data_IF_692327756588
#
_entry.id   IF_692327756588
#
_cell.length_a   1.000
_cell.length_b   1.000
_cell.length_c   1.000
_cell.angle_alpha   90.00
_cell.angle_beta   90.00
_cell.angle_gamma   90.00
#
_symmetry.space_group_name_H-M   'P 1'
#
loop_
_entity.id
_entity.type
_entity.pdbx_description
1 polymer ?
#
# COMPACT_ATOMS: atom_id res chain seq x y z
N UNK A 1 -22.53 13.58 -8.34
CA UNK A 1 -21.61 12.09 -8.89
C UNK A 1 -19.99 12.82 -8.96
N UNK A 2 -19.32 11.65 -7.84
CA UNK A 2 -18.05 11.64 -7.91
C UNK A 2 -17.45 10.63 -8.57
N UNK A 3 -16.20 11.09 -9.58
CA UNK A 3 -15.76 10.42 -10.60
C UNK A 3 -14.31 10.04 -10.19
N UNK A 4 -13.78 9.01 -9.74
CA UNK A 4 -12.47 8.96 -9.27
C UNK A 4 -11.16 8.29 -11.35
N UNK A 5 -10.21 8.59 -10.52
CA UNK A 5 -9.43 8.43 -11.80
C UNK A 5 -9.32 6.89 -11.54
N UNK A 6 -9.73 5.88 -10.67
CA UNK A 6 -10.00 4.80 -10.25
C UNK A 6 -10.98 3.93 -11.49
N UNK A 7 -11.69 4.69 -11.62
CA UNK A 7 -12.91 4.57 -12.85
C UNK A 7 -14.46 4.26 -11.65
N UNK A 8 -14.02 4.27 -10.57
CA UNK A 8 -15.74 4.23 -9.48
C UNK A 8 -15.96 5.44 -9.87
N UNK A 9 -17.52 5.55 -9.59
CA UNK A 9 -18.51 6.50 -9.51
C UNK A 9 -19.26 6.21 -8.22
N UNK A 10 -19.10 7.40 -7.24
CA UNK A 10 -20.65 7.08 -6.83
C UNK A 10 -21.02 8.35 -6.06
N UNK A 11 -22.44 7.98 -5.80
CA UNK A 11 -23.34 9.35 -5.25
C UNK A 11 -23.26 9.55 -3.68
N UNK A 12 -22.84 10.56 -3.70
CA UNK A 12 -22.73 11.18 -2.18
C UNK A 12 -23.40 12.79 -2.22
N UNK A 13 -24.34 12.98 -1.39
CA UNK A 13 -24.75 14.26 -1.34
C UNK A 13 -23.69 15.37 -1.44
N UNK A 14 -23.05 16.02 -2.19
CA UNK A 14 -22.38 16.78 -2.51
C UNK A 14 -22.99 18.66 -2.80
N UNK A 15 -22.52 19.58 -2.29
CA UNK A 15 -22.54 20.82 -2.54
C UNK A 15 -22.61 21.29 -4.05
N UNK A 16 -21.59 20.58 -4.35
CA UNK A 16 -21.14 20.53 -5.85
C UNK A 16 -21.53 19.74 -6.67
N UNK A 17 -22.12 19.81 -7.84
CA UNK A 17 -22.30 18.57 -9.06
C UNK A 17 -22.12 17.43 -9.46
N UNK A 18 -20.40 18.14 -9.62
CA UNK A 18 -19.33 17.30 -10.25
C UNK A 18 -17.99 17.33 -9.30
N UNK A 19 -17.73 15.92 -9.08
CA UNK A 19 -16.53 16.59 -8.50
C UNK A 19 -15.61 15.14 -8.83
N UNK A 20 -14.45 15.51 -9.37
CA UNK A 20 -13.31 14.39 -9.76
C UNK A 20 -12.08 14.65 -8.82
N UNK A 21 -11.82 13.16 -8.29
CA UNK A 21 -11.03 12.64 -6.90
C UNK A 21 -9.77 11.35 -7.32
N UNK A 22 -8.50 12.00 -7.32
CA UNK A 22 -7.59 11.32 -7.68
C UNK A 22 -7.33 9.73 -6.66
N UNK A 23 -8.09 9.88 -5.49
CA UNK A 23 -8.27 8.92 -4.92
C UNK A 23 -9.77 8.21 -3.77
N UNK A 24 -9.97 7.22 -4.26
CA UNK A 24 -11.32 6.56 -3.78
C UNK A 24 -10.72 5.60 -2.61
N UNK A 25 -12.03 5.18 -1.83
CA UNK A 25 -11.60 4.29 -0.61
C UNK A 25 -11.02 2.95 -1.25
N UNK A 26 -11.44 2.49 -2.61
CA UNK A 26 -10.77 1.40 -2.75
C UNK A 26 -9.24 1.49 -3.26
N UNK A 27 -8.80 2.73 -3.25
CA UNK A 27 -7.25 2.80 -3.73
C UNK A 27 -6.81 3.48 -2.99
N UNK A 28 -6.98 3.94 -1.73
CA UNK A 28 -6.16 4.29 -0.73
C UNK A 28 -5.27 3.20 -0.22
N UNK A 29 -4.08 3.07 0.07
CA UNK A 29 -3.40 1.82 0.79
C UNK A 29 -3.75 1.76 2.10
N UNK A 30 -4.70 2.51 2.81
CA UNK A 30 -5.29 2.35 4.48
C UNK A 30 -5.93 1.68 4.27
N UNK A 31 -6.60 1.06 2.63
CA UNK A 31 -7.95 0.10 3.09
C UNK A 31 -7.72 -0.93 2.30
N UNK A 32 -6.85 -0.79 1.29
CA UNK A 32 -6.54 -1.79 0.43
C UNK A 32 -5.49 -3.12 1.42
N UNK A 33 -5.29 -2.54 2.37
CA UNK A 33 -4.71 -3.44 3.65
C UNK A 33 -2.95 -3.94 2.85
N UNK A 34 -2.30 -3.10 2.15
CA UNK A 34 -0.85 -3.43 1.96
C UNK A 34 -0.56 -2.68 3.42
N UNK A 35 -0.10 -3.53 4.60
CA UNK A 35 1.05 -2.91 5.29
C UNK A 35 1.82 -3.25 4.98
N UNK A 36 3.09 -1.89 4.53
CA UNK A 36 4.20 -1.58 4.17
C UNK A 36 5.01 -2.18 5.39
N UNK A 37 5.19 -3.62 5.60
CA UNK A 37 5.74 -3.96 6.87
C UNK A 37 7.17 -3.16 6.18
N UNK A 38 7.51 -2.28 7.07
CA UNK A 38 8.84 -1.38 6.72
C UNK A 38 9.59 -2.88 7.72
N UNK A 39 10.10 -3.49 6.95
CA UNK A 39 11.32 -4.78 6.77
C UNK A 39 11.76 -4.33 7.73
N UNK A 40 12.05 -4.94 9.41
CA UNK A 40 12.66 -4.90 9.91
C UNK A 40 14.04 -5.88 9.41
N UNK A 41 13.80 -6.52 8.42
CA UNK A 41 14.44 -7.47 7.82
C UNK A 41 16.06 -6.50 7.58
N UNK A 42 15.89 -5.03 7.11
CA UNK A 42 17.32 -4.68 6.50
C UNK A 42 18.30 -4.50 7.74
N UNK A 43 17.58 -4.44 8.89
CA UNK A 43 18.88 -4.77 10.00
C UNK A 43 19.75 -5.47 10.50
N UNK A 44 19.00 -7.02 10.76
CA UNK A 44 19.07 -7.87 10.60
C UNK A 44 19.67 -8.22 9.45
N UNK A 45 19.40 -8.83 8.28
CA UNK A 45 20.03 -8.39 7.16
C UNK A 45 21.39 -8.00 7.60
N UNK A 46 21.98 -6.84 7.81
CA UNK A 46 23.15 -6.26 7.92
C UNK A 46 23.94 -6.70 8.53
N UNK A 47 23.54 -7.40 10.05
CA UNK A 47 23.66 -7.87 10.83
C UNK A 47 24.19 -9.49 10.45
N UNK A 48 23.45 -10.19 9.64
CA UNK A 48 24.35 -11.91 9.22
C UNK A 48 24.89 -11.49 8.15
N UNK A 49 24.81 -10.58 7.62
CA UNK A 49 26.46 -9.80 6.18
C UNK A 49 27.45 -9.87 6.61
N UNK A 50 27.57 -9.12 7.97
CA UNK A 50 28.83 -8.71 8.96
C UNK A 50 29.23 -10.09 9.81
N UNK A 51 28.27 -10.88 9.92
CA UNK A 51 28.64 -12.37 10.81
C UNK A 51 28.66 -13.49 9.84
N UNK A 52 29.01 -13.44 8.35
CA UNK A 52 28.75 -14.39 7.75
C UNK A 52 27.89 -15.52 8.28
N UNK A 53 26.45 -15.44 8.88
CA UNK A 53 25.45 -16.29 8.90
C UNK A 53 24.53 -16.56 8.04
N UNK A 54 24.40 -16.72 6.69
CA UNK A 54 23.84 -17.65 5.47
C UNK A 54 23.33 -18.50 5.82
N UNK A 55 22.50 -19.00 6.52
CA UNK A 55 21.34 -19.78 6.18
C UNK A 55 20.45 -19.49 5.55
N UNK A 56 20.46 -20.26 3.90
CA UNK A 56 19.53 -19.64 2.70
C UNK A 56 18.30 -20.72 3.11
N UNK A 57 17.36 -19.50 3.79
CA UNK A 57 16.03 -19.54 3.56
C UNK A 57 15.19 -18.55 3.21
N UNK A 58 15.26 -18.20 1.67
CA UNK A 58 14.36 -17.26 1.30
C UNK A 58 13.34 -18.23 0.20
N UNK A 59 12.53 -18.86 0.86
CA UNK A 59 11.31 -19.18 0.48
C UNK A 59 10.74 -18.18 0.45
N UNK A 60 10.24 -17.82 -1.05
CA UNK A 60 8.75 -16.96 -1.90
C UNK A 60 7.91 -17.36 -0.99
N UNK A 61 7.00 -16.06 0.08
CA UNK A 61 5.99 -15.52 -0.18
C UNK A 61 5.72 -14.55 -0.27
#
# INVERSE_FOLDING_TARGET
TISCACGNSFETGSTKKNMKVEICSACHPLFTGKQKIIDTAGRVERFNKKYNLTNDEDSDN
#
